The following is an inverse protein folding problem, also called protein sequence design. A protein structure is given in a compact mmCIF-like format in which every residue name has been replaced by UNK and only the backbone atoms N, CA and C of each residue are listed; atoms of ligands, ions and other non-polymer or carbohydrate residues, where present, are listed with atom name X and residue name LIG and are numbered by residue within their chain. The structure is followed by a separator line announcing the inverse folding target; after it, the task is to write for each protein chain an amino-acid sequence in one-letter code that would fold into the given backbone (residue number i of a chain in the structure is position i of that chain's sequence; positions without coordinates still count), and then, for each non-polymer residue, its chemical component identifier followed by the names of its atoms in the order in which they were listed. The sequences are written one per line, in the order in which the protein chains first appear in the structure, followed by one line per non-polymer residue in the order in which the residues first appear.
data_IF_242617578489
#
_entry.id   IF_242617578489
#
_cell.length_a   1.000
_cell.length_b   1.000
_cell.length_c   1.000
_cell.angle_alpha   90.00
_cell.angle_beta   90.00
_cell.angle_gamma   90.00
#
_symmetry.space_group_name_H-M   'P 1'
#
loop_
_entity.id
_entity.type
_entity.pdbx_description
1 polymer ?
#
# COMPACT_ATOMS: atom_id res chain seq x y z
N UNK A 1 15.94 19.67 -13.74
CA UNK A 1 15.42 19.33 -12.61
C UNK A 1 14.96 17.77 -12.34
N UNK A 2 15.68 17.68 -11.02
CA UNK A 2 15.23 15.74 -11.13
C UNK A 2 13.84 16.03 -9.81
N UNK A 3 13.10 14.50 -9.88
CA UNK A 3 12.37 14.53 -8.69
C UNK A 3 12.40 13.10 -8.38
N UNK A 4 13.76 12.58 -7.61
CA UNK A 4 14.29 10.83 -7.72
C UNK A 4 14.44 10.71 -6.22
N UNK A 5 13.74 9.45 -5.99
CA UNK A 5 14.39 8.70 -4.98
C UNK A 5 15.03 7.47 -4.89
N UNK A 6 15.33 6.51 -4.40
CA UNK A 6 15.34 5.41 -3.85
C UNK A 6 14.53 5.13 -2.70
N UNK A 7 13.47 3.59 -2.72
CA UNK A 7 12.92 3.17 -1.63
C UNK A 7 13.85 2.06 -1.25
N UNK A 8 13.73 1.36 0.11
CA UNK A 8 14.46 0.52 0.12
C UNK A 8 13.65 -0.06 1.99
N UNK A 9 14.23 -1.09 2.15
CA UNK A 9 13.88 -2.16 3.37
C UNK A 9 15.06 -1.39 4.79
N UNK A 10 14.76 -2.01 5.77
CA UNK A 10 15.85 -2.08 6.76
C UNK A 10 16.84 -2.48 6.61
N UNK A 11 17.09 -3.86 5.77
CA UNK A 11 17.92 -4.85 5.62
C UNK A 11 18.56 -4.22 4.71
N UNK A 12 18.31 -3.05 3.75
CA UNK A 12 19.27 -2.88 2.76
C UNK A 12 19.95 -3.93 1.84
N UNK A 13 18.57 -4.41 1.16
CA UNK A 13 18.98 -5.66 0.14
C UNK A 13 18.59 -4.96 -1.28
N UNK A 14 17.67 -4.55 -1.39
CA UNK A 14 17.03 -4.01 -2.91
C UNK A 14 16.70 -2.13 -2.45
N UNK A 15 17.21 -1.96 -3.40
CA UNK A 15 16.70 -0.34 -4.00
C UNK A 15 15.87 -0.16 -5.41
N UNK A 16 14.54 -0.16 -5.24
CA UNK A 16 13.22 0.83 -6.04
C UNK A 16 14.02 2.17 -6.34
N UNK A 17 14.36 2.38 -7.62
CA UNK A 17 15.10 4.17 -8.00
C UNK A 17 13.57 4.52 -8.98
N UNK A 18 13.17 6.01 -8.58
CA UNK A 18 12.10 6.45 -8.98
C UNK A 18 13.50 7.45 -9.77
N UNK A 19 12.80 8.00 -11.04
CA UNK A 19 13.70 9.40 -11.79
C UNK A 19 12.80 10.22 -11.41
N UNK A 20 11.32 10.25 -11.08
CA UNK A 20 10.45 11.17 -11.20
C UNK A 20 9.60 11.18 -9.89
N UNK A 21 8.84 12.00 -9.58
CA UNK A 21 7.61 11.76 -8.64
C UNK A 21 8.67 10.73 -7.43
N UNK A 22 9.85 11.17 -6.46
CA UNK A 22 9.83 10.25 -6.02
C UNK A 22 9.72 11.11 -4.42
N UNK A 23 8.95 12.04 -4.24
CA UNK A 23 8.49 12.77 -2.92
C UNK A 23 7.68 12.17 -2.37
N UNK A 24 7.52 12.47 -0.88
CA UNK A 24 6.73 11.80 0.15
C UNK A 24 5.14 11.64 -0.62
N UNK A 25 5.22 12.47 -0.83
CA UNK A 25 3.42 13.03 -1.74
C UNK A 25 3.60 12.28 -2.92
N UNK A 26 4.08 11.39 -3.05
CA UNK A 26 3.64 10.18 -4.13
C UNK A 26 3.87 8.93 -3.27
N UNK A 27 5.71 8.94 -2.84
CA UNK A 27 5.64 7.55 -2.46
C UNK A 27 5.38 7.00 -1.34
N UNK A 28 4.06 7.78 -0.54
CA UNK A 28 3.34 7.48 0.97
C UNK A 28 2.30 6.65 0.07
N UNK A 29 1.42 7.51 -0.27
CA UNK A 29 0.15 6.96 -1.62
C UNK A 29 0.86 6.08 -2.13
N UNK A 30 1.85 5.44 -2.77
CA UNK A 30 2.17 4.23 -3.46
C UNK A 30 2.17 2.51 -2.64
N UNK A 31 2.81 3.15 -1.32
CA UNK A 31 2.51 2.52 -0.23
C UNK A 31 1.32 1.74 0.07
N UNK A 32 0.36 3.10 0.45
CA UNK A 32 -0.81 2.79 0.75
C UNK A 32 -1.84 1.81 -0.67
N UNK A 33 -1.47 2.31 -1.74
CA UNK A 33 -2.14 1.78 -2.54
C UNK A 33 -1.79 0.38 -2.80
N UNK A 34 -0.05 -0.02 -2.74
CA UNK A 34 0.14 -1.46 -2.67
C UNK A 34 -0.35 -2.36 -1.86
N UNK A 35 -0.56 -1.94 -0.44
CA UNK A 35 -0.68 -2.43 1.18
C UNK A 35 -2.89 -2.59 0.18
N UNK A 36 -3.51 -1.67 -0.48
CA UNK A 36 -4.89 -1.85 -0.55
C UNK A 36 -5.34 -2.87 -1.57
N UNK A 37 -4.09 -3.30 -2.72
CA UNK A 37 -4.07 -3.82 -3.45
C UNK A 37 -3.83 -5.58 -2.81
N UNK A 38 -3.35 -6.06 -1.62
CA UNK A 38 -3.35 -6.87 -1.21
C UNK A 38 -2.05 -7.58 -1.47
N UNK A 39 -0.94 -6.97 -1.78
CA UNK A 39 0.36 -7.12 -2.23
C UNK A 39 0.64 -7.78 -0.84
N UNK A 40 1.54 -8.68 -0.75
CA UNK A 40 2.65 -9.04 -0.30
C UNK A 40 3.70 -8.13 0.23
N UNK A 41 3.26 -8.27 2.08
CA UNK A 41 4.61 -7.14 2.68
C UNK A 41 5.66 -7.04 2.53
N UNK A 42 6.72 -5.63 2.68
CA UNK A 42 7.95 -5.74 2.30
C UNK A 42 8.94 -6.20 3.80
N UNK A 43 8.48 -6.42 4.29
CA UNK A 43 8.27 -7.07 6.06
C UNK A 43 8.69 -8.45 5.34
N UNK A 44 8.05 -8.99 4.57
CA UNK A 44 8.54 -10.87 4.78
C UNK A 44 8.00 -11.23 3.51
N UNK A 45 8.49 -10.66 2.14
CA UNK A 45 8.38 -10.96 1.14
C UNK A 45 8.99 -9.54 0.04
N UNK A 46 10.30 -9.17 0.21
CA UNK A 46 10.49 -8.18 0.21
C UNK A 46 11.07 -8.03 -1.40
N UNK A 47 11.15 -9.46 -2.14
CA UNK A 47 11.26 -9.62 -3.73
C UNK A 47 10.37 -9.26 -4.45
N UNK A 48 9.02 -9.69 -4.01
CA UNK A 48 7.62 -9.73 -4.69
C UNK A 48 6.67 -7.94 -4.22
N UNK A 49 6.62 -7.94 -3.19
CA UNK A 49 6.83 -6.43 -2.83
C UNK A 49 7.10 -5.30 -4.02
N UNK A 50 8.50 -5.47 -4.04
CA UNK A 50 9.43 -4.40 -5.13
C UNK A 50 8.84 -4.72 -6.14
N UNK A 51 9.05 -6.09 -7.07
CA UNK A 51 8.03 -6.08 -8.52
C UNK A 51 6.80 -5.69 -8.31
N UNK A 52 5.83 -5.33 -7.50
CA UNK A 52 4.61 -4.82 -7.40
C UNK A 52 4.72 -3.42 -7.21
N UNK A 53 5.59 -2.97 -6.74
CA UNK A 53 5.43 -1.74 -6.29
C UNK A 53 6.43 -0.97 -7.81
N UNK A 54 7.20 -1.68 -8.30
CA UNK A 54 8.32 -1.01 -9.53
C UNK A 54 6.81 -1.64 -11.07
N UNK A 55 5.89 -2.56 -10.60
CA UNK A 55 4.76 -2.53 -11.77
C UNK A 55 3.89 -1.51 -11.86
N UNK A 56 3.68 -1.01 -9.91
CA UNK A 56 2.65 0.04 -10.02
C UNK A 56 3.58 1.58 -10.74
N UNK A 57 4.06 1.77 -10.33
CA UNK A 57 5.10 2.90 -10.85
C UNK A 57 5.18 2.79 -12.22
N UNK A 58 5.70 1.74 -12.51
CA UNK A 58 5.82 1.15 -14.49
C UNK A 58 4.43 1.67 -15.53
N UNK A 59 3.44 1.52 -14.71
CA UNK A 59 2.04 1.58 -15.58
C UNK A 59 1.93 2.65 -15.03
N UNK A 60 2.20 4.13 -14.11
CA UNK A 60 1.68 5.24 -13.93
C UNK A 60 1.99 6.06 -14.14
N UNK A 61 3.91 6.00 -14.65
CA UNK A 61 4.73 6.96 -15.56
C UNK A 61 4.53 6.33 -16.74
N UNK A 62 4.30 5.41 -17.20
CA UNK A 62 4.19 4.94 -18.91
C UNK A 62 5.38 4.92 -19.18
N UNK A 63 5.99 4.18 -20.95
CA UNK A 63 7.09 4.02 -21.32
C UNK A 63 7.79 3.23 -21.24
N UNK A 64 9.35 3.62 -21.27
CA UNK A 64 10.33 2.63 -21.05
C UNK A 64 11.24 3.10 -20.06
N UNK A 65 11.50 4.43 -19.30
CA UNK A 65 12.15 4.35 -18.36
C UNK A 65 11.44 4.98 -17.27
N UNK A 66 12.40 5.98 -16.40
CA UNK A 66 11.88 6.58 -15.14
C UNK A 66 11.70 5.53 -13.88
N UNK A 67 11.86 4.41 -14.16
CA UNK A 67 11.84 2.86 -12.86
C UNK A 67 12.91 2.17 -12.65
N UNK A 68 13.71 1.69 -11.79
CA UNK A 68 14.33 1.13 -11.75
C UNK A 68 14.48 0.00 -10.44
N UNK A 69 15.09 -1.19 -10.85
CA UNK A 69 15.45 -2.17 -9.83
C UNK A 69 17.07 -2.47 -9.40
N UNK A 70 17.49 -2.17 -8.22
CA UNK A 70 18.81 -2.33 -8.11
C UNK A 70 19.42 -3.21 -6.82
N UNK A 71 20.52 -3.87 -7.06
CA UNK A 71 21.16 -4.33 -5.19
C UNK A 71 21.72 -3.20 -4.56
N UNK A 72 21.39 -2.91 -3.29
CA UNK A 72 21.44 -2.13 -2.28
C UNK A 72 22.78 -2.14 -1.75
N UNK A 73 23.64 -0.94 -1.62
CA UNK A 73 24.83 -1.44 -1.20
C UNK A 73 25.34 -0.23 -0.01
N UNK A 74 25.32 1.31 0.10
CA UNK A 74 25.15 2.25 1.24
C UNK A 74 24.88 3.36 1.03
N UNK A 75 24.38 3.68 1.98
CA UNK A 75 23.40 5.01 1.86
C UNK A 75 23.72 6.22 1.08
N UNK A 76 25.28 6.59 1.30
CA UNK A 76 25.70 7.73 0.61
C UNK A 76 25.77 7.10 -0.83
N UNK A 77 25.97 5.82 -1.36
CA UNK A 77 26.35 5.53 -2.78
C UNK A 77 25.14 5.29 -3.99
N UNK A 78 23.80 5.09 -2.87
CA UNK A 78 22.69 5.14 -3.29
C UNK A 78 21.66 5.87 -3.40
N UNK A 79 22.34 7.62 -2.57
CA UNK A 79 21.48 8.66 -2.72
C UNK A 79 21.03 9.18 -3.72
N UNK A 80 19.89 9.47 -4.30
CA UNK A 80 19.68 9.93 -5.60
C UNK A 80 19.57 12.03 -5.67
N UNK A 81 20.02 11.99 -4.71
CA UNK A 81 20.16 13.76 -4.28
C UNK A 81 18.95 14.48 -3.87
N UNK A 82 17.92 14.15 -5.07
CA UNK A 82 16.36 15.51 -4.44
C UNK A 82 15.63 15.20 -3.47
N UNK A 83 14.75 13.76 -3.57
CA UNK A 83 14.22 13.25 -2.32
C UNK A 83 15.06 12.01 -1.51
N UNK A 84 16.24 11.70 -1.79
CA UNK A 84 16.94 10.57 -0.93
C UNK A 84 16.40 9.27 -1.58
N UNK A 85 16.02 8.80 0.58
CA UNK A 85 16.17 7.41 0.64
C UNK A 85 15.17 6.95 1.31
N UNK A 86 13.97 6.84 0.92
CA UNK A 86 12.66 5.87 1.83
C UNK A 86 13.45 4.59 2.23
N UNK A 87 12.79 4.62 3.62
CA UNK A 87 13.57 2.96 4.38
C UNK A 87 11.83 2.76 4.80
N UNK A 88 11.65 1.94 4.28
CA UNK A 88 10.22 1.42 4.43
C UNK A 88 9.77 -0.33 5.53
N UNK A 89 9.47 -0.23 6.50
CA UNK A 89 8.80 -1.78 7.31
C UNK A 89 7.49 -1.78 6.99
N UNK A 90 7.35 -2.65 6.16
CA UNK A 90 6.26 -3.44 5.80
C UNK A 90 5.72 -1.74 4.85
N UNK A 91 4.08 -1.51 4.88
CA UNK A 91 4.02 -0.67 3.97
C UNK A 91 3.72 0.82 4.39
N UNK A 92 4.81 1.03 5.58
CA UNK A 92 4.65 2.12 6.21
C UNK A 92 6.47 2.70 6.30
N UNK A 93 6.34 4.24 5.92
CA UNK A 93 8.01 5.33 5.74
C UNK A 93 8.14 4.78 7.16
N UNK A 94 9.05 4.08 7.49
CA UNK A 94 10.14 3.68 8.60
C UNK A 94 11.37 5.18 9.59
N UNK A 95 11.77 5.51 8.01
CA UNK A 95 13.15 6.32 8.00
C UNK A 95 13.15 7.24 6.34
N UNK A 96 13.88 8.39 6.40
CA UNK A 96 13.73 9.11 5.59
C UNK A 96 15.63 9.77 5.48
N UNK A 97 16.18 9.51 4.27
CA UNK A 97 17.41 9.54 4.53
C UNK A 97 17.73 10.74 3.55
N UNK A 98 18.87 11.34 4.24
CA UNK A 98 19.33 12.49 2.85
C UNK A 98 20.85 12.79 2.84
N UNK A 99 21.68 13.10 1.52
CA UNK A 99 23.06 13.36 1.99
C UNK A 99 23.23 14.76 3.06
N UNK A 100 23.69 15.01 3.87
CA UNK A 100 24.02 16.06 4.57
C UNK A 100 25.57 16.29 4.06
N UNK A 101 25.38 18.12 3.72
CA UNK A 101 26.89 19.00 3.54
C UNK A 101 26.57 20.30 4.36
N UNK A 102 27.87 20.04 4.66
CA UNK A 102 28.44 21.64 5.47
C UNK A 102 28.17 22.62 4.86
N UNK A 103 29.09 23.55 5.34
CA UNK A 103 28.64 25.04 4.60
C UNK A 103 29.45 25.37 2.97
N UNK A 104 29.98 24.63 3.23
CA UNK A 104 30.89 24.10 1.94
C UNK A 104 30.53 23.67 0.58
N UNK A 105 29.41 23.31 0.87
CA UNK A 105 28.43 21.73 -0.17
C UNK A 105 29.62 20.81 0.00
N UNK A 106 30.21 20.28 0.57
CA UNK A 106 30.89 18.83 0.60
C UNK A 106 29.98 18.04 1.55
N UNK A 107 30.12 16.86 1.26
CA UNK A 107 29.40 16.35 2.20
C UNK A 107 29.53 15.36 3.02
N UNK A 108 29.13 15.27 4.43
CA UNK A 108 29.84 14.98 5.38
C UNK A 108 28.81 13.94 6.24
N UNK A 109 28.11 13.48 5.35
CA UNK A 109 27.33 11.99 6.12
C UNK A 109 25.88 11.73 5.58
N UNK A 110 25.17 10.93 6.34
CA UNK A 110 23.77 10.70 5.63
C UNK A 110 23.17 11.32 6.57
N UNK A 111 22.20 12.04 6.81
CA UNK A 111 21.28 12.28 8.12
C UNK A 111 19.63 11.47 7.74
N UNK A 112 18.86 11.80 8.90
CA UNK A 112 17.30 11.82 8.91
C UNK A 112 16.92 12.96 7.78
N UNK A 113 16.17 13.14 7.11
CA UNK A 113 14.86 14.27 6.84
C UNK A 113 14.20 14.77 7.94
N UNK A 114 14.19 15.94 8.52
CA UNK A 114 13.23 16.40 9.41
C UNK A 114 12.29 16.69 8.91
N UNK A 115 10.97 16.86 9.95
CA UNK A 115 9.32 17.14 9.24
C UNK A 115 9.28 18.41 8.73
N UNK A 116 8.38 18.40 7.33
CA UNK A 116 8.44 19.70 6.51
C UNK A 116 9.43 20.01 6.27
N UNK A 117 10.82 19.21 5.78
CA UNK A 117 12.11 19.45 4.39
C UNK A 117 11.29 19.08 3.17
N UNK A 118 10.02 18.39 3.62
CA UNK A 118 9.62 17.56 2.20
C UNK A 118 9.07 18.56 1.14
N UNK A 119 8.65 18.41 -0.21
CA UNK A 119 7.66 19.00 -1.11
C UNK A 119 6.30 17.87 -0.60
N UNK A 120 5.25 19.12 -0.84
CA UNK A 120 4.10 18.80 -0.85
C UNK A 120 3.07 18.90 -2.22
N UNK A 121 3.23 18.40 -3.26
CA UNK A 121 3.28 19.19 -4.58
C UNK A 121 1.70 18.39 -4.56
N UNK A 122 1.78 17.12 -4.20
CA UNK A 122 0.20 16.29 -4.70
C UNK A 122 -0.63 16.43 -2.96
N UNK A 123 -1.97 16.35 -3.58
CA UNK A 123 -2.74 15.40 -2.59
C UNK A 123 -2.76 14.29 -2.42
N UNK A 124 -2.19 13.63 -1.58
CA UNK A 124 -2.69 11.55 -1.23
C UNK A 124 -4.11 10.83 -1.57
N UNK A 125 -5.08 11.40 -1.63
CA UNK A 125 -6.29 10.95 -2.46
C UNK A 125 -5.77 11.02 -3.75
N UNK A 126 -5.87 12.32 -4.58
CA UNK A 126 -5.45 12.62 -6.10
C UNK A 126 -4.15 11.49 -6.53
N UNK A 127 -3.33 11.37 -5.66
CA UNK A 127 -1.91 9.97 -5.94
C UNK A 127 -2.87 8.71 -6.04
N UNK A 128 -3.66 8.35 -5.25
CA UNK A 128 -4.67 6.84 -5.26
C UNK A 128 -4.99 7.03 -6.27
N UNK A 129 -5.70 7.86 -6.66
CA UNK A 129 -6.72 7.81 -8.00
C UNK A 129 -5.66 7.80 -9.42
N UNK A 130 -4.86 8.55 -9.62
CA UNK A 130 -4.01 8.52 -10.35
C UNK A 130 -2.99 7.14 -11.12
N UNK A 131 -2.53 6.62 -9.38
CA UNK A 131 -1.95 4.99 -9.61
C UNK A 131 -3.07 4.19 -10.14
N UNK A 132 -4.40 4.22 -9.47
CA UNK A 132 -5.61 3.24 -10.04
C UNK A 132 -6.01 3.57 -11.48
N UNK A 133 -6.12 4.73 -11.33
CA UNK A 133 -6.62 4.89 -13.06
C UNK A 133 -5.32 4.51 -14.31
N UNK A 134 -3.65 4.12 -13.65
CA UNK A 134 -2.92 3.58 -14.36
C UNK A 134 -3.24 2.46 -14.86
N UNK A 135 -3.74 1.50 -13.77
CA UNK A 135 -3.69 0.00 -13.77
C UNK A 135 -4.56 -0.39 -15.03
N UNK A 136 -4.15 -1.82 -15.27
CA UNK A 136 -5.44 -2.11 -16.02
C UNK A 136 -6.59 -2.29 -15.98
N UNK A 137 -7.57 -1.87 -16.07
CA UNK A 137 -9.15 -1.91 -15.98
C UNK A 137 -9.72 -2.66 -15.32
N UNK A 138 -9.50 -3.88 -15.40
CA UNK A 138 -9.40 -5.33 -13.90
C UNK A 138 -8.83 -5.56 -13.21
N UNK A 139 -7.67 -4.72 -12.76
CA UNK A 139 -7.05 -4.64 -12.09
C UNK A 139 -7.23 -3.07 -10.98
N UNK A 140 -7.85 -2.12 -11.04
CA UNK A 140 -8.32 -0.86 -10.59
C UNK A 140 -9.17 -0.98 -9.35
N UNK A 141 -9.28 -0.56 -8.54
CA UNK A 141 -9.40 -0.46 -6.86
C UNK A 141 -10.61 -0.07 -6.68
N UNK A 142 -11.07 1.08 -7.85
CA UNK A 142 -12.25 2.09 -7.60
C UNK A 142 -12.69 2.50 -6.43
N UNK A 143 -13.84 2.57 -6.20
CA UNK A 143 -14.59 3.02 -4.91
C UNK A 143 -14.25 2.34 -3.95
N UNK A 144 -13.55 0.90 -3.53
CA UNK A 144 -12.78 0.49 -2.52
C UNK A 144 -11.60 1.55 -2.13
N UNK A 145 -10.68 2.28 -2.61
CA UNK A 145 -9.80 3.16 -1.85
C UNK A 145 -9.99 4.29 -1.11
N UNK A 146 -11.85 4.36 -0.94
CA UNK A 146 -11.94 5.74 -0.56
C UNK A 146 -13.25 4.94 0.64
N UNK A 147 -13.46 3.52 0.43
CA UNK A 147 -14.60 2.62 1.27
C UNK A 147 -14.17 3.08 2.32
N UNK A 148 -15.15 3.43 3.74
CA UNK A 148 -15.10 3.85 4.97
C UNK A 148 -14.49 2.25 5.97
N UNK A 149 -13.54 2.30 6.63
CA UNK A 149 -12.82 1.52 7.26
C UNK A 149 -13.41 1.63 8.69
N UNK A 150 -14.53 0.37 8.82
CA UNK A 150 -14.96 0.23 10.34
C UNK A 150 -14.72 -1.17 10.87
N UNK A 151 -15.16 -1.22 12.18
CA UNK A 151 -14.34 -2.40 12.92
C UNK A 151 -15.61 -3.29 12.66
N UNK A 152 -15.46 -4.58 12.41
CA UNK A 152 -16.72 -5.46 12.17
C UNK A 152 -17.73 -5.62 12.81
N UNK A 153 -17.47 -5.04 14.28
CA UNK A 153 -19.13 -5.28 15.16
C UNK A 153 -19.97 -3.91 14.74
N UNK A 154 -19.32 -3.26 14.10
CA UNK A 154 -20.07 -2.31 13.53
C UNK A 154 -21.46 -2.25 12.51
N UNK A 155 -20.77 -3.37 11.88
CA UNK A 155 -21.37 -3.59 10.43
C UNK A 155 -22.91 -4.47 10.50
N UNK A 156 -23.68 -3.59 9.57
CA UNK A 156 -25.01 -4.20 10.01
C UNK A 156 -25.55 -4.96 8.68
N UNK A 157 -26.58 -5.24 8.85
CA UNK A 157 -27.34 -6.21 7.81
C UNK A 157 -27.54 -5.46 6.42
N UNK A 158 -27.71 -5.43 5.56
CA UNK A 158 -27.97 -5.04 4.51
C UNK A 158 -26.75 -3.97 3.97
N UNK A 159 -25.57 -3.62 5.26
CA UNK A 159 -24.57 -2.85 4.55
C UNK A 159 -23.64 -3.48 3.19
N UNK A 160 -23.24 -3.16 2.79
CA UNK A 160 -21.93 -3.40 1.65
C UNK A 160 -20.96 -2.87 1.70
N UNK A 161 -20.19 -4.34 1.74
CA UNK A 161 -18.65 -4.45 2.65
C UNK A 161 -17.85 -5.02 1.68
N UNK A 162 -16.79 -4.75 1.61
CA UNK A 162 -15.77 -5.14 0.78
C UNK A 162 -14.86 -6.34 1.17
N UNK A 163 -15.69 -7.58 0.61
CA UNK A 163 -14.68 -8.98 1.49
C UNK A 163 -13.86 -9.85 -0.23
N UNK A 164 -12.26 -9.65 1.15
CA UNK A 164 -10.94 -10.05 0.51
C UNK A 164 -11.47 -11.40 -0.39
N UNK A 165 -10.61 -11.70 -1.54
CA UNK A 165 -10.41 -12.88 -2.04
C UNK A 165 -9.18 -13.31 -2.30
N UNK A 166 -8.90 -14.31 -2.34
CA UNK A 166 -7.71 -14.53 -2.28
C UNK A 166 -6.98 -14.82 -3.95
N UNK A 167 -5.98 -14.02 -3.82
CA UNK A 167 -5.35 -13.77 -4.87
C UNK A 167 -6.54 -12.53 -6.28
N UNK A 168 -7.20 -12.12 -5.28
CA UNK A 168 -8.27 -11.20 -6.57
C UNK A 168 -8.71 -9.62 -5.50
N UNK A 169 -9.25 -8.56 -6.37
CA UNK A 169 -10.00 -7.68 -5.80
C UNK A 169 -10.78 -7.87 -5.22
N UNK A 170 -10.99 -6.88 -4.07
CA UNK A 170 -12.13 -7.16 -2.85
C UNK A 170 -13.11 -7.06 -3.78
N UNK A 171 -14.24 -7.86 -3.29
CA UNK A 171 -15.97 -7.95 -3.65
C UNK A 171 -16.49 -7.49 -2.99
N UNK A 172 -17.21 -6.31 -3.71
CA UNK A 172 -18.50 -5.50 -2.81
C UNK A 172 -19.61 -6.76 -2.75
N UNK A 173 -19.89 -6.91 -1.58
CA UNK A 173 -21.12 -7.50 -0.90
C UNK A 173 -22.22 -7.45 -0.35
N UNK A 174 -22.87 -7.52 -0.24
CA UNK A 174 -24.64 -6.85 0.99
C UNK A 174 -23.93 -7.82 1.97
N UNK A 175 -23.85 -7.33 2.90
CA UNK A 175 -24.21 -8.08 4.50
C UNK A 175 -25.77 -8.52 4.16
N UNK A 176 -25.16 -10.15 4.50
CA UNK A 176 -26.55 -11.32 4.63
C UNK A 176 -27.19 -11.14 5.83
N UNK A 177 -26.65 -11.51 7.02
CA UNK A 177 -26.35 -11.97 8.23
C UNK A 177 -25.51 -11.82 9.46
N UNK A 178 -26.06 -11.80 10.85
CA UNK A 178 -24.92 -11.74 11.68
C UNK A 178 -25.26 -13.52 12.27
N UNK A 179 -23.99 -14.00 12.55
CA UNK A 179 -23.72 -15.16 13.08
C UNK A 179 -24.23 -15.50 14.30
N UNK A 180 -24.91 -16.63 14.68
CA UNK A 180 -26.03 -16.87 16.18
C UNK A 180 -25.32 -18.07 17.21
N UNK A 181 -24.05 -18.66 16.74
CA UNK A 181 -23.68 -19.84 17.24
C UNK A 181 -22.69 -20.50 16.78
N UNK A 182 -22.27 -21.89 16.76
CA UNK A 182 -21.30 -22.43 16.57
C UNK A 182 -21.11 -23.10 14.86
N UNK A 183 -20.39 -22.47 14.29
CA UNK A 183 -20.46 -23.36 12.46
C UNK A 183 -19.74 -23.88 12.71
N UNK A 184 -19.31 -24.77 12.10
CA UNK A 184 -18.40 -26.50 12.06
C UNK A 184 -17.61 -25.67 12.91
N UNK A 185 -17.54 -25.76 14.25
CA UNK A 185 -16.83 -26.05 15.36
C UNK A 185 -16.20 -24.71 15.75
N UNK A 186 -16.02 -23.29 15.22
CA UNK A 186 -15.99 -22.10 15.61
C UNK A 186 -16.86 -21.52 15.94
N UNK A 187 -17.21 -20.84 16.79
CA UNK A 187 -18.08 -19.75 17.73
C UNK A 187 -18.33 -18.45 16.75
N UNK A 188 -19.34 -18.00 16.32
CA UNK A 188 -19.30 -17.08 14.84
C UNK A 188 -20.10 -16.04 15.32
N UNK A 189 -20.94 -16.18 17.17
CA UNK A 189 -21.34 -15.27 17.34
C UNK A 189 -21.42 -13.82 17.12
N UNK A 190 -22.29 -12.89 16.67
CA UNK A 190 -22.06 -11.27 16.56
C UNK A 190 -21.24 -11.25 15.29
N UNK A 191 -20.19 -12.38 14.49
CA UNK A 191 -19.69 -11.82 12.96
C UNK A 191 -20.49 -11.50 11.76
N UNK A 192 -20.69 -10.72 11.51
CA UNK A 192 -21.81 -10.60 10.32
C UNK A 192 -20.94 -11.42 8.75
N UNK A 193 -21.89 -11.80 7.70
CA UNK A 193 -21.39 -12.78 7.13
C UNK A 193 -22.03 -12.01 5.71
N UNK A 194 -21.23 -12.77 4.67
CA UNK A 194 -22.05 -12.37 3.60
C UNK A 194 -22.11 -13.62 2.63
N UNK A 195 -23.21 -14.02 1.91
CA UNK A 195 -23.85 -15.36 1.70
C UNK A 195 -22.85 -15.27 0.23
N UNK A 196 -21.61 -15.06 -0.08
CA UNK A 196 -20.78 -15.07 -1.49
C UNK A 196 -20.95 -16.53 -1.88
N UNK A 197 -20.36 -17.33 -1.43
CA UNK A 197 -20.23 -18.50 -1.45
C UNK A 197 -21.48 -19.86 -1.44
N UNK A 198 -22.65 -19.31 -0.94
CA UNK A 198 -23.88 -20.05 -0.83
C UNK A 198 -24.06 -21.05 0.99
N UNK A 199 -25.16 -21.13 0.85
CA UNK A 199 -25.46 -21.96 2.33
C UNK A 199 -25.29 -20.97 3.03
N UNK A 200 -25.21 -19.30 3.26
CA UNK A 200 -25.52 -18.42 4.22
C UNK A 200 -24.86 -18.79 5.23
N UNK A 201 -25.34 -18.32 6.89
CA UNK A 201 -24.52 -18.38 7.89
C UNK A 201 -23.72 -20.71 8.35
N UNK A 202 -24.23 -21.00 7.38
CA UNK A 202 -23.85 -22.56 7.60
C UNK A 202 -22.06 -22.49 6.95
N UNK A 203 -21.63 -21.47 5.53
CA UNK A 203 -20.60 -21.51 5.60
C UNK A 203 -19.68 -20.52 6.32
N UNK A 204 -18.28 -21.49 6.84
CA UNK A 204 -17.83 -20.60 7.66
C UNK A 204 -16.65 -19.68 6.50
N UNK A 205 -16.91 -19.87 5.32
CA UNK A 205 -15.89 -19.15 4.57
C UNK A 205 -17.23 -17.51 3.75
N UNK A 206 -18.07 -17.52 4.32
CA UNK A 206 -19.00 -16.20 4.41
C UNK A 206 -18.78 -15.39 5.23
N UNK A 207 -18.38 -15.59 6.59
CA UNK A 207 -18.31 -14.86 7.52
C UNK A 207 -16.93 -13.42 7.32
N UNK A 208 -17.23 -12.30 7.89
CA UNK A 208 -16.36 -10.99 7.28
C UNK A 208 -14.79 -11.48 8.63
N UNK A 209 -13.58 -11.33 8.33
CA UNK A 209 -12.27 -11.85 8.71
C UNK A 209 -12.13 -10.52 9.37
N UNK A 210 -11.02 -10.90 10.25
CA UNK A 210 -10.21 -9.51 10.56
C UNK A 210 -10.68 -8.48 11.85
N UNK A 211 -10.21 -7.89 12.49
CA UNK A 211 -10.59 -6.52 12.99
C UNK A 211 -11.50 -5.59 12.30
N UNK A 212 -11.47 -5.25 11.10
CA UNK A 212 -11.89 -4.70 10.41
C UNK A 212 -12.16 -4.78 9.18
N UNK A 213 -13.53 -3.78 8.41
CA UNK A 213 -13.61 -4.01 6.81
C UNK A 213 -13.93 -3.25 6.31
N UNK A 214 -13.70 -3.13 5.04
CA UNK A 214 -14.40 -1.56 4.35
C UNK A 214 -15.71 -1.65 3.96
N UNK A 215 -16.47 -0.61 4.02
CA UNK A 215 -18.21 -0.87 3.48
C UNK A 215 -18.48 0.73 2.75
N UNK A 216 -19.26 0.44 1.74
CA UNK A 216 -19.84 1.41 0.97
C UNK A 216 -20.96 2.15 1.83
N UNK A 217 -20.83 3.46 2.05
CA UNK A 217 -21.80 3.87 2.71
C UNK A 217 -22.45 5.24 1.84
#
# INVERSE_FOLDING_TARGET
MGNRAIITTPERELGLYLHWNGGRDTVEPLLKYCELKGYRSPKSDPGYAFARMAQVMGNFFGGTLSVGITPYTTDEAMDPGDNGIYVVDGWEIADHLRTEYDEDWKVVGMRSLEPGEEDDWHKFDDMLRAFDAAMPVGEQLGDYLFAEEVPIGEVSVGDMAYVAKYEATPTLVAVAGIGRGIVRGRDMTGIPFADLYGSGGDNLNNYLEGPTVRVLR
#
